data_IF_171780268673
#
_entry.id   IF_171780268673
#
_cell.length_a   1.000
_cell.length_b   1.000
_cell.length_c   1.000
_cell.angle_alpha   90.00
_cell.angle_beta   90.00
_cell.angle_gamma   90.00
#
_symmetry.space_group_name_H-M   'P 1'
#
loop_
_entity.id
_entity.type
_entity.pdbx_description
1 polymer ?
#
# COMPACT_ATOMS: atom_id res chain seq x y z
N UNK A 1 -2.82 -3.79 -6.57
CA UNK A 1 -1.31 -2.99 -7.68
C UNK A 1 -0.27 -2.95 -6.94
N UNK A 2 0.73 -3.05 -8.10
CA UNK A 2 1.87 -3.76 -8.44
C UNK A 2 3.05 -2.40 -7.46
N UNK A 3 2.80 -0.92 -8.20
CA UNK A 3 3.58 -0.31 -7.23
C UNK A 3 3.81 0.27 -5.94
N UNK A 4 2.58 -0.19 -5.41
CA UNK A 4 2.43 0.01 -3.68
C UNK A 4 3.46 -1.51 -3.11
N UNK A 5 3.57 -2.15 -3.65
CA UNK A 5 4.52 -3.14 -3.14
C UNK A 5 5.76 -3.27 -3.77
N UNK A 6 6.03 -2.42 -4.72
CA UNK A 6 7.61 -1.79 -4.89
C UNK A 6 8.08 -1.01 -4.22
N UNK A 7 7.11 0.35 -3.57
CA UNK A 7 7.08 1.54 -2.42
C UNK A 7 7.19 0.73 -1.16
N UNK A 8 6.81 -0.40 -0.91
CA UNK A 8 7.26 -0.90 0.91
C UNK A 8 8.51 -1.72 0.50
N UNK A 9 8.47 -2.37 -0.61
CA UNK A 9 9.79 -2.99 -0.66
C UNK A 9 11.19 -2.80 -0.41
N UNK A 10 10.67 -0.79 -1.27
CA UNK A 10 11.78 0.11 -1.33
C UNK A 10 12.25 0.76 -0.03
N UNK A 11 10.90 0.96 0.57
CA UNK A 11 11.38 1.49 1.82
C UNK A 11 11.85 0.44 3.48
N UNK A 12 11.59 -1.07 3.03
CA UNK A 12 11.82 -2.13 3.98
C UNK A 12 12.52 -2.91 3.81
N UNK A 13 12.76 -3.25 2.48
CA UNK A 13 13.73 -4.26 1.83
C UNK A 13 15.53 -3.50 0.94
N UNK A 14 15.01 -2.63 0.74
CA UNK A 14 16.17 -1.79 0.49
C UNK A 14 17.71 -2.00 0.80
N UNK A 15 18.31 -2.81 0.60
CA UNK A 15 19.89 -1.91 0.95
C UNK A 15 20.58 -0.89 0.55
N UNK A 16 22.35 -1.11 0.92
CA UNK A 16 22.90 -0.27 0.03
C UNK A 16 22.88 0.37 -1.30
N UNK A 17 22.74 -0.74 -1.89
CA UNK A 17 22.69 -0.98 -3.63
C UNK A 17 21.60 0.01 -3.97
N UNK A 18 20.42 0.17 -3.12
CA UNK A 18 18.74 0.69 -3.57
C UNK A 18 18.08 -0.35 -3.49
N UNK A 19 16.84 0.17 -4.62
CA UNK A 19 15.74 -0.54 -4.79
C UNK A 19 16.12 -1.31 -5.86
N UNK A 20 15.22 -2.38 -6.69
CA UNK A 20 15.87 -2.96 -7.61
C UNK A 20 15.23 -2.43 -8.95
N UNK A 21 14.52 -1.69 -8.75
CA UNK A 21 12.98 -1.07 -9.93
C UNK A 21 12.66 0.39 -9.33
N UNK A 22 13.14 1.09 -10.67
CA UNK A 22 12.30 2.97 -10.24
C UNK A 22 10.77 2.37 -10.77
N UNK A 23 9.57 3.36 -10.23
CA UNK A 23 8.46 3.64 -10.98
C UNK A 23 8.48 5.48 -11.46
N UNK A 24 8.27 5.53 -12.30
CA UNK A 24 8.39 7.04 -13.32
C UNK A 24 7.51 6.97 -14.45
N UNK A 25 7.40 8.67 -14.56
CA UNK A 25 6.07 9.29 -15.02
C UNK A 25 6.99 9.36 -16.19
N UNK A 26 6.52 8.69 -17.40
CA UNK A 26 6.70 8.36 -18.62
C UNK A 26 7.43 9.73 -19.62
N UNK A 27 6.45 11.08 -19.22
CA UNK A 27 6.91 11.71 -19.61
C UNK A 27 7.72 13.26 -18.96
N UNK A 28 7.74 13.44 -17.87
CA UNK A 28 8.86 13.63 -17.16
C UNK A 28 9.73 13.22 -16.05
N UNK A 29 9.86 11.84 -16.39
CA UNK A 29 10.76 10.99 -15.31
C UNK A 29 10.38 11.17 -13.68
N UNK A 30 8.97 12.16 -13.69
CA UNK A 30 8.94 11.97 -11.65
C UNK A 30 8.51 10.66 -11.56
N UNK A 31 9.02 10.76 -10.33
CA UNK A 31 8.90 9.00 -9.33
C UNK A 31 7.28 9.41 -9.35
N UNK A 32 6.68 8.04 -9.23
CA UNK A 32 5.28 7.64 -9.08
C UNK A 32 5.09 6.79 -7.79
N UNK A 33 4.40 7.25 -6.85
CA UNK A 33 3.65 7.06 -5.94
C UNK A 33 2.43 6.60 -5.71
N UNK A 34 2.40 5.59 -5.09
CA UNK A 34 1.14 5.30 -4.44
C UNK A 34 0.16 6.00 -3.53
N UNK A 35 -0.84 6.19 -3.51
CA UNK A 35 -2.00 7.13 -2.59
C UNK A 35 -3.15 5.88 -2.54
N UNK A 36 -3.66 5.98 -1.44
CA UNK A 36 -5.13 5.54 -0.77
C UNK A 36 -6.16 6.67 -1.07
N UNK A 37 -7.10 6.37 -2.00
CA UNK A 37 -8.45 7.17 -2.18
C UNK A 37 -9.75 6.74 -1.74
N UNK A 38 -10.33 7.17 -0.97
CA UNK A 38 -11.70 7.04 -0.21
C UNK A 38 -12.45 7.13 -1.69
N UNK A 39 -13.02 5.34 -1.88
CA UNK A 39 -14.20 5.26 -3.06
C UNK A 39 -15.34 5.97 -3.07
N UNK A 40 -15.66 6.18 -2.05
CA UNK A 40 -16.81 7.24 -1.74
C UNK A 40 -16.99 8.53 -1.50
N UNK A 41 -15.86 9.30 -0.99
CA UNK A 41 -15.80 10.56 -1.15
C UNK A 41 -14.51 10.99 -2.11
N UNK A 42 -13.79 10.55 -2.96
CA UNK A 42 -13.09 10.41 -4.11
C UNK A 42 -11.20 11.29 -3.05
N UNK A 43 -11.57 11.60 -1.86
CA UNK A 43 -10.58 11.95 -1.12
C UNK A 43 -9.03 11.34 -1.28
N UNK A 44 -7.72 11.80 -1.12
CA UNK A 44 -6.43 10.85 -0.57
C UNK A 44 -6.85 10.81 0.95
N UNK A 45 -6.26 9.54 1.11
CA UNK A 45 -6.32 9.76 2.68
C UNK A 45 -5.05 9.16 3.40
N UNK A 46 -4.51 9.34 4.26
CA UNK A 46 -3.10 9.14 4.77
C UNK A 46 -3.28 7.91 5.57
N UNK A 47 -2.68 6.95 6.25
CA UNK A 47 -2.80 5.72 6.52
C UNK A 47 -3.30 5.57 8.11
N UNK A 48 -2.75 6.83 8.92
CA UNK A 48 -4.09 7.29 10.07
C UNK A 48 -5.63 7.21 10.07
N UNK A 49 -5.76 7.34 8.66
CA UNK A 49 -7.41 7.70 8.47
C UNK A 49 -7.60 6.15 8.13
N UNK A 50 -7.11 5.44 8.01
CA UNK A 50 -7.48 3.80 7.53
C UNK A 50 -7.93 3.17 8.80
N UNK A 51 -8.93 2.54 8.83
CA UNK A 51 -9.43 1.38 9.98
C UNK A 51 -9.36 0.37 8.98
N UNK A 52 -8.49 -0.53 10.02
CA UNK A 52 -8.54 -2.15 9.61
C UNK A 52 -9.43 -3.25 10.06
N UNK A 53 -10.81 -3.67 9.46
CA UNK A 53 -11.64 -4.52 10.26
C UNK A 53 -11.10 -5.87 9.71
N UNK A 54 -11.36 -7.00 10.66
CA UNK A 54 -11.58 -8.36 10.57
C UNK A 54 -12.33 -8.05 9.88
N UNK A 55 -12.64 -9.00 8.27
CA UNK A 55 -13.97 -8.84 7.65
C UNK A 55 -14.67 -10.44 8.49
N UNK A 56 -14.23 -11.35 8.85
CA UNK A 56 -14.53 -12.50 9.94
C UNK A 56 -15.40 -12.64 11.05
N UNK A 57 -16.72 -12.28 10.93
CA UNK A 57 -17.40 -12.80 11.62
C UNK A 57 -17.78 -14.65 11.83
N UNK A 58 -17.42 -15.07 13.29
CA UNK A 58 -17.95 -16.37 13.22
C UNK A 58 -16.40 -17.48 13.10
N UNK A 59 -15.77 -17.58 14.41
CA UNK A 59 -15.14 -19.22 14.78
C UNK A 59 -15.79 -19.19 16.06
N UNK A 60 -16.93 -18.78 16.30
CA UNK A 60 -17.51 -19.48 17.79
C UNK A 60 -17.42 -20.76 17.37
N UNK A 61 -17.47 -22.04 18.35
CA UNK A 61 -17.96 -23.22 18.01
C UNK A 61 -16.90 -24.16 17.67
N UNK A 62 -16.23 -24.17 18.19
CA UNK A 62 -14.94 -25.64 18.61
C UNK A 62 -14.26 -25.61 19.70
N UNK A 63 -14.56 -25.05 20.98
CA UNK A 63 -13.76 -25.32 22.29
C UNK A 63 -14.73 -26.09 22.88
N UNK A 64 -15.42 -27.46 22.28
CA UNK A 64 -16.00 -28.73 23.08
C UNK A 64 -14.98 -28.91 24.69
#
# INVERSE_FOLDING_TARGET
MIITLMEWGDRHLAGEAGPPRVAEHKDCGGHVVSQLVCEECARPLPVDEVDSRATRSELSTVAG
#
